data_IF_363401041011
#
_entry.id   IF_363401041011
#
_cell.length_a   1.000
_cell.length_b   1.000
_cell.length_c   1.000
_cell.angle_alpha   90.00
_cell.angle_beta   90.00
_cell.angle_gamma   90.00
#
_symmetry.space_group_name_H-M   'P 1'
#
loop_
_entity.id
_entity.type
_entity.pdbx_description
1 polymer ?
#
# COMPACT_ATOMS: atom_id res chain seq x y z
N UNK A 1 42.79 -33.39 98.70
CA UNK A 1 40.66 -33.58 98.94
C UNK A 1 40.46 -32.01 97.66
N UNK A 2 40.07 -32.43 96.76
CA UNK A 2 39.28 -31.94 96.01
C UNK A 2 39.93 -31.27 94.78
N UNK A 3 40.45 -31.93 93.82
CA UNK A 3 40.52 -31.60 92.42
C UNK A 3 39.43 -30.63 92.18
N UNK A 4 39.27 -29.51 91.23
CA UNK A 4 38.92 -29.07 90.35
C UNK A 4 39.20 -28.76 89.23
N UNK A 5 38.30 -29.38 87.94
CA UNK A 5 39.47 -29.14 86.65
C UNK A 5 38.50 -27.87 85.79
N UNK A 6 39.15 -27.60 85.03
CA UNK A 6 38.89 -26.16 84.25
C UNK A 6 38.79 -26.72 82.74
N UNK A 7 37.40 -26.77 82.63
CA UNK A 7 37.07 -27.22 80.95
C UNK A 7 37.17 -25.77 80.38
N UNK A 8 38.24 -25.73 79.36
CA UNK A 8 38.02 -24.91 77.79
C UNK A 8 37.07 -25.22 77.22
N UNK A 9 36.44 -24.22 76.67
CA UNK A 9 35.56 -24.31 75.81
C UNK A 9 35.76 -23.63 74.35
N UNK A 10 36.17 -24.26 73.52
CA UNK A 10 36.66 -23.75 71.72
C UNK A 10 35.14 -23.29 71.28
N UNK A 11 34.95 -22.11 71.08
CA UNK A 11 34.10 -22.00 70.01
C UNK A 11 34.28 -21.51 68.82
N UNK A 12 34.06 -22.37 68.00
CA UNK A 12 33.75 -22.55 66.71
C UNK A 12 33.02 -21.15 65.80
N UNK A 13 33.51 -20.36 65.24
CA UNK A 13 33.02 -19.24 64.42
C UNK A 13 32.49 -20.40 62.89
N UNK A 14 31.30 -20.24 63.00
CA UNK A 14 31.12 -20.57 61.48
C UNK A 14 30.46 -18.83 61.28
N UNK A 15 31.43 -19.13 59.91
CA UNK A 15 31.43 -18.10 58.44
C UNK A 15 29.99 -18.60 57.91
N UNK A 16 28.77 -17.79 57.76
CA UNK A 16 28.09 -17.83 56.73
C UNK A 16 28.57 -17.21 55.76
N UNK A 17 28.87 -18.01 54.43
CA UNK A 17 28.84 -17.61 53.61
C UNK A 17 27.72 -17.19 52.70
N UNK A 18 27.00 -16.16 52.47
CA UNK A 18 25.87 -15.61 51.57
C UNK A 18 27.01 -15.73 50.39
N UNK A 19 25.87 -16.60 49.42
CA UNK A 19 26.13 -17.02 48.46
C UNK A 19 25.47 -16.08 47.07
N UNK A 20 25.75 -15.05 46.84
CA UNK A 20 25.34 -13.93 45.45
C UNK A 20 24.46 -14.91 44.65
N UNK A 21 23.48 -15.11 44.52
CA UNK A 21 22.77 -15.59 43.61
C UNK A 21 23.24 -14.88 42.32
N UNK A 22 23.92 -15.78 41.24
CA UNK A 22 24.31 -15.30 39.84
C UNK A 22 22.90 -14.20 39.38
N UNK A 23 23.56 -13.38 39.41
CA UNK A 23 22.92 -11.88 38.34
C UNK A 23 22.55 -12.70 37.36
N UNK A 24 21.66 -12.93 36.94
CA UNK A 24 21.04 -13.32 35.36
C UNK A 24 21.59 -12.55 34.50
N UNK A 25 22.71 -12.92 34.03
CA UNK A 25 23.23 -12.15 32.38
C UNK A 25 21.67 -11.52 31.38
N UNK A 26 21.63 -10.74 31.93
CA UNK A 26 20.47 -9.99 30.77
C UNK A 26 21.15 -10.40 29.01
N UNK A 27 20.43 -11.36 28.65
CA UNK A 27 20.86 -11.84 27.05
C UNK A 27 20.34 -10.72 26.57
N UNK A 28 20.87 -10.26 25.65
CA UNK A 28 21.19 -9.14 24.63
C UNK A 28 19.98 -9.81 23.68
N UNK A 29 18.67 -8.54 23.55
CA UNK A 29 17.80 -9.26 22.37
C UNK A 29 18.39 -9.75 20.92
N UNK A 30 18.09 -10.89 20.75
CA UNK A 30 18.21 -11.58 19.59
C UNK A 30 18.04 -10.57 18.52
N UNK A 31 18.82 -10.51 17.24
CA UNK A 31 18.11 -9.77 16.08
C UNK A 31 17.33 -10.42 15.17
N UNK A 32 16.13 -10.22 15.55
CA UNK A 32 15.00 -10.95 14.56
C UNK A 32 14.66 -10.41 13.34
N UNK A 33 14.65 -11.06 12.12
CA UNK A 33 14.50 -10.45 10.86
C UNK A 33 12.87 -10.69 10.83
N UNK A 34 11.77 -9.50 11.06
CA UNK A 34 10.70 -10.16 11.04
C UNK A 34 9.84 -9.87 9.90
N UNK A 35 10.55 -9.51 8.60
CA UNK A 35 9.97 -9.51 7.62
C UNK A 35 10.85 -10.28 6.32
N UNK A 36 11.01 -10.84 6.62
CA UNK A 36 11.92 -11.78 5.56
C UNK A 36 11.36 -12.23 4.11
N UNK A 37 11.68 -11.44 3.12
CA UNK A 37 11.14 -11.61 1.81
C UNK A 37 12.02 -12.74 0.90
N UNK A 38 11.70 -14.23 1.00
CA UNK A 38 12.26 -15.19 0.72
C UNK A 38 11.53 -15.36 -1.03
N UNK A 39 11.18 -14.46 -1.33
CA UNK A 39 10.78 -14.07 -2.67
C UNK A 39 10.74 -12.79 -3.43
N UNK A 40 12.47 -12.44 -3.45
CA UNK A 40 12.65 -10.99 -3.69
C UNK A 40 12.36 -10.61 -5.36
N UNK A 41 12.30 -9.30 -4.90
CA UNK A 41 11.82 -8.99 -6.80
C UNK A 41 13.00 -9.48 -7.74
N UNK A 42 12.69 -9.80 -8.71
CA UNK A 42 13.53 -9.95 -9.91
C UNK A 42 13.53 -8.89 -11.46
N UNK A 43 12.34 -7.69 -10.61
CA UNK A 43 12.08 -7.03 -11.51
C UNK A 43 13.41 -6.31 -11.91
N UNK A 44 13.63 -5.71 -13.13
CA UNK A 44 15.05 -4.88 -13.92
C UNK A 44 14.15 -3.54 -14.81
N UNK A 45 14.26 -3.35 -14.76
CA UNK A 45 13.85 -1.72 -15.47
C UNK A 45 14.09 -2.06 -17.02
N UNK A 46 13.26 -1.87 -18.22
CA UNK A 46 12.60 -1.87 -19.34
C UNK A 46 14.19 -0.89 -20.21
N UNK A 47 14.63 -1.40 -21.65
CA UNK A 47 15.54 -0.28 -21.91
C UNK A 47 14.49 1.09 -21.96
N UNK A 48 15.57 1.95 -21.60
CA UNK A 48 14.64 3.45 -21.86
C UNK A 48 16.06 4.25 -22.26
N UNK A 49 15.48 5.19 -22.94
CA UNK A 49 16.05 6.43 -24.18
C UNK A 49 16.00 7.22 -23.29
N UNK A 50 16.90 8.22 -23.30
CA UNK A 50 16.81 9.85 -22.51
C UNK A 50 15.55 10.25 -23.28
N UNK A 51 14.69 10.78 -22.48
CA UNK A 51 13.27 11.46 -22.94
C UNK A 51 13.20 12.90 -22.67
N UNK A 52 12.57 14.04 -23.63
CA UNK A 52 12.31 15.34 -22.80
C UNK A 52 11.09 15.26 -23.31
N UNK A 53 9.89 16.00 -22.24
CA UNK A 53 8.93 16.36 -22.77
C UNK A 53 8.97 17.46 -21.99
N UNK A 54 8.60 18.25 -23.19
CA UNK A 54 8.62 19.89 -23.07
C UNK A 54 7.39 20.83 -23.47
N UNK A 55 6.99 21.70 -22.83
CA UNK A 55 5.94 23.14 -23.43
C UNK A 55 4.47 22.28 -23.22
N UNK A 56 4.65 21.61 -21.73
CA UNK A 56 3.28 20.81 -21.10
C UNK A 56 2.97 21.76 -19.96
N UNK A 57 1.64 21.28 -19.62
CA UNK A 57 2.06 22.06 -18.02
C UNK A 57 1.86 20.60 -17.33
N UNK A 58 2.48 20.68 -16.16
CA UNK A 58 3.24 19.75 -15.17
C UNK A 58 3.00 19.87 -14.28
N UNK A 59 1.73 18.54 -13.38
CA UNK A 59 1.98 18.07 -12.09
C UNK A 59 2.82 17.45 -11.23
N UNK A 60 3.43 17.98 -10.17
CA UNK A 60 4.80 17.28 -9.99
C UNK A 60 4.33 16.24 -9.02
N UNK A 61 3.44 16.44 -8.46
CA UNK A 61 2.90 15.06 -7.59
C UNK A 61 2.80 15.08 -6.40
N UNK A 62 3.78 17.03 -6.07
CA UNK A 62 3.81 17.47 -4.71
C UNK A 62 2.98 18.60 -4.67
N UNK A 63 2.07 18.94 -4.83
CA UNK A 63 1.00 20.45 -4.95
C UNK A 63 1.38 20.98 -6.05
N UNK A 64 2.68 21.06 -6.62
CA UNK A 64 3.35 22.03 -7.68
C UNK A 64 2.75 21.27 -9.19
N UNK A 65 2.18 23.23 -9.64
CA UNK A 65 1.90 23.57 -11.23
C UNK A 65 3.11 23.66 -12.40
N UNK A 66 3.32 23.70 -13.00
CA UNK A 66 3.89 23.92 -14.07
C UNK A 66 3.92 24.92 -15.24
N UNK A 67 3.61 25.56 -15.71
CA UNK A 67 3.04 25.89 -17.50
C UNK A 67 4.26 26.00 -17.95
N UNK A 68 3.97 25.83 -19.40
CA UNK A 68 5.09 25.73 -20.64
C UNK A 68 6.05 24.56 -20.02
N UNK A 69 5.99 23.72 -19.16
CA UNK A 69 7.09 22.80 -18.07
C UNK A 69 7.86 21.94 -19.14
N UNK A 70 9.05 21.50 -18.74
CA UNK A 70 9.93 20.47 -19.06
C UNK A 70 9.80 19.44 -17.94
N UNK A 71 10.07 18.32 -18.61
CA UNK A 71 10.23 17.33 -17.77
C UNK A 71 11.44 16.19 -18.19
N UNK A 72 12.63 16.25 -17.95
CA UNK A 72 13.64 15.35 -18.65
C UNK A 72 13.71 13.77 -17.62
N UNK A 73 13.64 12.84 -18.70
CA UNK A 73 13.37 11.29 -17.84
C UNK A 73 14.82 10.68 -18.23
N UNK A 74 15.95 10.16 -17.41
CA UNK A 74 16.86 9.57 -18.13
C UNK A 74 17.62 8.53 -17.24
N UNK A 75 18.01 7.45 -17.60
CA UNK A 75 18.46 6.71 -16.47
C UNK A 75 17.59 5.67 -15.61
N UNK A 76 16.30 5.31 -15.91
CA UNK A 76 15.25 4.92 -15.18
C UNK A 76 14.79 6.35 -13.98
N UNK A 77 15.33 7.54 -13.84
CA UNK A 77 15.04 8.41 -13.09
C UNK A 77 14.44 9.85 -14.04
N UNK A 78 13.27 10.13 -13.03
CA UNK A 78 13.60 11.55 -13.13
C UNK A 78 14.51 12.69 -12.86
N UNK A 79 15.18 13.28 -14.15
CA UNK A 79 16.87 13.96 -14.26
C UNK A 79 16.68 15.62 -13.56
N UNK A 80 15.45 16.00 -14.42
CA UNK A 80 15.33 17.58 -14.37
C UNK A 80 13.54 17.97 -14.72
N UNK A 81 13.07 18.49 -14.22
CA UNK A 81 11.61 19.17 -14.04
C UNK A 81 11.80 20.80 -13.81
N UNK A 82 11.07 21.67 -14.49
CA UNK A 82 11.25 22.78 -14.53
C UNK A 82 10.50 23.62 -15.70
N UNK A 83 10.86 25.17 -15.83
CA UNK A 83 10.09 25.94 -16.58
C UNK A 83 10.79 25.33 -17.96
N UNK A 84 10.47 26.17 -19.17
CA UNK A 84 10.71 26.61 -20.74
C UNK A 84 12.13 26.48 -20.79
N UNK A 85 12.58 27.25 -20.15
CA UNK A 85 14.13 27.30 -20.14
C UNK A 85 15.24 25.95 -19.66
N UNK A 86 14.37 25.05 -19.16
CA UNK A 86 15.30 23.99 -18.81
C UNK A 86 15.70 23.32 -19.73
N UNK A 87 17.36 23.01 -19.72
CA UNK A 87 18.54 22.80 -20.71
C UNK A 87 17.52 21.15 -21.17
N UNK A 88 17.91 21.00 -22.73
CA UNK A 88 18.02 19.73 -23.32
C UNK A 88 19.35 18.86 -23.59
N UNK A 89 19.75 17.97 -23.17
CA UNK A 89 20.56 17.37 -23.72
C UNK A 89 20.74 16.62 -24.78
N UNK A 90 21.88 17.06 -25.30
CA UNK A 90 21.70 16.82 -26.57
C UNK A 90 21.79 14.78 -26.45
N UNK A 91 21.24 14.17 -27.70
CA UNK A 91 20.37 12.66 -28.14
C UNK A 91 19.81 12.93 -27.52
N UNK A 92 18.62 13.62 -26.13
CA UNK A 92 17.51 12.59 -25.96
C UNK A 92 16.22 12.92 -27.01
N UNK A 93 15.23 11.87 -27.05
CA UNK A 93 14.17 11.90 -27.36
C UNK A 93 13.48 13.30 -27.23
N UNK A 94 13.28 14.53 -27.79
CA UNK A 94 12.01 15.28 -27.66
C UNK A 94 10.73 15.32 -28.24
N UNK A 95 9.56 15.34 -27.11
CA UNK A 95 8.00 15.51 -27.41
C UNK A 95 8.14 16.57 -27.09
N UNK A 96 7.10 17.07 -28.03
CA UNK A 96 6.53 18.46 -28.02
C UNK A 96 4.60 18.15 -27.13
N UNK A 97 4.75 18.94 -26.07
CA UNK A 97 3.59 18.51 -24.90
C UNK A 97 2.91 19.77 -25.08
N UNK A 98 2.70 20.37 -25.97
CA UNK A 98 1.86 21.64 -26.48
C UNK A 98 0.45 21.69 -25.66
N UNK A 99 -0.24 21.83 -25.38
CA UNK A 99 -1.83 21.42 -24.92
C UNK A 99 -1.73 20.41 -24.03
N UNK A 100 -0.99 19.44 -23.84
CA UNK A 100 -0.89 18.05 -23.06
C UNK A 100 -0.24 18.67 -21.79
N UNK A 101 -0.87 17.13 -21.12
CA UNK A 101 0.13 17.76 -19.19
C UNK A 101 0.80 16.70 -18.75
N UNK A 102 1.75 16.72 -18.16
CA UNK A 102 2.44 15.55 -17.79
C UNK A 102 2.04 15.34 -16.05
N UNK A 103 2.23 13.98 -15.64
CA UNK A 103 2.10 13.78 -14.26
C UNK A 103 3.31 12.51 -13.72
N UNK A 104 3.41 12.60 -12.63
CA UNK A 104 3.98 11.03 -12.18
C UNK A 104 2.79 10.22 -12.54
N UNK A 105 3.35 8.80 -12.84
CA UNK A 105 2.54 7.57 -13.13
C UNK A 105 1.39 7.55 -11.88
N UNK A 106 0.22 7.27 -11.81
CA UNK A 106 -0.82 6.68 -11.10
C UNK A 106 -0.38 5.61 -10.45
N UNK A 107 -0.85 5.28 -8.94
CA UNK A 107 -0.39 4.20 -7.73
C UNK A 107 -1.79 4.39 -7.57
N UNK A 108 -2.39 3.27 -7.62
CA UNK A 108 -3.80 2.47 -7.09
C UNK A 108 -3.06 2.18 -5.83
N UNK A 109 -3.30 2.16 -4.78
CA UNK A 109 -2.93 1.56 -3.58
C UNK A 109 -4.11 0.73 -3.01
N UNK A 110 -5.49 -0.03 -3.78
CA UNK A 110 -6.26 -1.05 -3.69
C UNK A 110 -6.66 -1.66 -4.69
N UNK A 111 -5.96 -2.71 -5.17
CA UNK A 111 -6.27 -3.55 -6.36
C UNK A 111 -6.34 -4.78 -6.27
N UNK A 112 -7.39 -5.77 -6.80
CA UNK A 112 -7.34 -7.05 -7.03
C UNK A 112 -6.87 -7.87 -8.02
N UNK A 113 -6.25 -6.83 -9.08
CA UNK A 113 -5.78 -7.50 -10.38
C UNK A 113 -4.83 -8.48 -9.98
N UNK A 114 -5.10 -9.61 -10.70
CA UNK A 114 -4.24 -11.15 -11.02
C UNK A 114 -4.93 -11.87 -9.96
N UNK A 115 -5.24 -11.82 -8.77
CA UNK A 115 -6.20 -12.31 -8.12
C UNK A 115 -7.37 -12.61 -8.02
N UNK A 116 -8.03 -11.86 -8.71
CA UNK A 116 -9.48 -12.05 -10.13
C UNK A 116 -9.58 -11.73 -11.18
N UNK A 117 -8.53 -12.64 -11.73
CA UNK A 117 -8.23 -12.21 -12.84
C UNK A 117 -9.36 -12.20 -14.39
N UNK A 118 -8.92 -12.06 -15.24
CA UNK A 118 -10.35 -12.08 -16.40
C UNK A 118 -9.64 -13.50 -17.25
N UNK A 119 -10.89 -14.14 -17.35
CA UNK A 119 -12.54 -14.10 -17.03
C UNK A 119 -12.57 -14.43 -15.82
N UNK A 120 -13.69 -13.55 -15.45
CA UNK A 120 -14.32 -13.88 -14.14
C UNK A 120 -14.28 -14.81 -13.73
N UNK A 121 -14.07 -16.26 -13.33
CA UNK A 121 -14.66 -17.64 -13.14
C UNK A 121 -14.13 -18.06 -12.03
N UNK A 122 -14.77 -18.80 -11.03
CA UNK A 122 -14.10 -19.69 -9.74
C UNK A 122 -12.63 -19.87 -9.82
N UNK A 123 -12.54 -20.29 -11.10
CA UNK A 123 -10.82 -20.97 -11.27
C UNK A 123 -9.85 -19.77 -11.11
N UNK A 124 -10.41 -18.68 -11.25
CA UNK A 124 -9.66 -16.81 -10.86
C UNK A 124 -10.31 -16.76 -9.74
N UNK A 125 -10.76 -17.00 -8.73
CA UNK A 125 -11.11 -16.21 -7.36
C UNK A 125 -10.49 -16.46 -6.67
N UNK A 126 -9.25 -15.90 -6.09
CA UNK A 126 -7.92 -16.45 -5.58
C UNK A 126 -8.01 -15.40 -4.28
N UNK A 127 -8.85 -14.38 -4.88
CA UNK A 127 -7.99 -12.80 -3.24
C UNK A 127 -8.50 -13.32 -2.11
N UNK A 128 -9.41 -14.51 -1.35
CA UNK A 128 -9.49 -14.42 -0.30
C UNK A 128 -9.57 -16.39 0.62
N UNK A 129 -8.34 -15.91 1.27
CA UNK A 129 -8.27 -17.74 1.82
C UNK A 129 -9.29 -17.56 2.62
N UNK A 130 -10.85 -17.69 2.77
CA UNK A 130 -11.65 -17.64 3.88
C UNK A 130 -11.86 -18.98 4.74
N UNK A 131 -11.01 -19.45 4.76
CA UNK A 131 -11.38 -20.68 5.66
C UNK A 131 -11.00 -20.69 7.18
N UNK A 132 -10.93 -19.06 7.61
CA UNK A 132 -10.53 -19.19 9.00
C UNK A 132 -10.92 -17.21 8.86
N UNK A 133 -10.32 -16.79 10.30
CA UNK A 133 -10.81 -15.47 9.89
C UNK A 133 -9.78 -14.58 10.26
N UNK A 134 -8.69 -15.75 10.78
CA UNK A 134 -7.12 -14.82 10.86
C UNK A 134 -6.22 -15.98 10.12
N UNK A 135 -5.70 -15.09 8.55
CA UNK A 135 -4.92 -15.61 7.66
C UNK A 135 -3.67 -14.82 7.10
N UNK A 136 -3.01 -14.18 8.40
CA UNK A 136 -1.82 -13.59 7.87
C UNK A 136 -0.67 -14.27 7.72
N UNK A 137 -0.78 -15.37 7.01
CA UNK A 137 0.07 -16.65 6.48
C UNK A 137 0.01 -16.78 5.47
N UNK A 138 -0.80 -16.08 4.43
CA UNK A 138 -1.06 -16.33 3.03
C UNK A 138 -0.78 -15.36 2.41
N UNK A 139 -0.39 -15.01 1.09
CA UNK A 139 0.62 -13.89 0.53
C UNK A 139 -0.30 -13.60 -1.07
N UNK A 140 -0.64 -12.24 -1.17
CA UNK A 140 -1.63 -12.31 -2.72
C UNK A 140 -0.28 -12.33 -3.44
N UNK A 141 0.65 -12.15 -3.71
CA UNK A 141 2.35 -12.64 -4.42
C UNK A 141 2.24 -13.69 -4.89
N UNK A 142 1.53 -14.87 -4.28
CA UNK A 142 1.35 -16.50 -4.72
C UNK A 142 0.19 -16.19 -5.42
N UNK A 143 -0.90 -15.21 -5.72
CA UNK A 143 -1.91 -15.79 -6.36
C UNK A 143 -2.32 -14.90 -7.47
N UNK A 144 -1.28 -13.58 -7.66
CA UNK A 144 -0.97 -13.07 -8.52
C UNK A 144 -0.48 -13.74 -10.15
N UNK A 145 -1.90 -13.47 -11.08
CA UNK A 145 -1.64 -13.89 -12.45
C UNK A 145 -1.12 -12.77 -13.34
N UNK A 146 0.07 -13.28 -13.10
CA UNK A 146 0.64 -11.47 -14.07
C UNK A 146 0.08 -11.38 -15.76
N UNK A 147 -0.71 -12.31 -16.41
CA UNK A 147 -0.93 -12.47 -17.76
C UNK A 147 -2.58 -11.66 -17.85
N UNK A 148 -3.18 -11.12 -16.85
CA UNK A 148 -4.01 -10.85 -16.27
C UNK A 148 -4.60 -9.28 -17.13
N UNK A 149 -5.55 -9.47 -18.33
CA UNK A 149 -5.41 -8.45 -18.93
C UNK A 149 -5.61 -6.70 -18.37
N UNK A 150 -6.52 -7.20 -17.02
CA UNK A 150 -6.95 -6.17 -16.29
C UNK A 150 -5.51 -5.16 -15.57
N UNK A 151 -3.94 -5.39 -15.80
CA UNK A 151 -2.82 -4.60 -15.66
C UNK A 151 -2.39 -3.60 -17.20
N UNK A 152 -3.27 -4.48 -18.69
CA UNK A 152 -2.48 -3.35 -19.18
C UNK A 152 -3.76 -2.50 -19.45
N UNK A 153 -4.93 -3.19 -19.43
CA UNK A 153 -5.79 -2.19 -19.47
C UNK A 153 -5.86 -0.41 -18.24
N UNK A 154 -5.53 -1.05 -16.72
CA UNK A 154 -4.75 -0.10 -16.52
C UNK A 154 -3.77 0.76 -16.59
N UNK A 155 -2.75 0.14 -16.99
CA UNK A 155 -1.66 1.19 -17.83
C UNK A 155 -2.14 2.03 -19.11
N UNK A 156 -3.12 1.87 -19.56
CA UNK A 156 -3.39 2.52 -20.87
C UNK A 156 -4.49 3.12 -20.52
N UNK A 157 -5.22 3.33 -19.84
CA UNK A 157 -6.48 3.69 -20.19
C UNK A 157 -6.37 4.62 -18.40
N UNK A 158 -5.98 4.52 -17.53
CA UNK A 158 -5.48 4.91 -16.15
C UNK A 158 -4.36 5.48 -15.93
N UNK A 159 -3.18 5.13 -16.91
CA UNK A 159 -2.02 5.78 -16.01
C UNK A 159 -1.69 5.02 -15.67
N UNK A 160 -1.89 3.95 -15.00
CA UNK A 160 -1.62 3.18 -13.84
C UNK A 160 -0.01 2.61 -13.58
N UNK A 161 1.26 2.91 -13.46
CA UNK A 161 2.50 2.51 -12.84
C UNK A 161 2.96 1.62 -12.25
N UNK A 162 2.02 1.85 -10.90
CA UNK A 162 2.15 1.21 -9.54
C UNK A 162 0.92 0.44 -9.13
N UNK A 163 1.03 -0.17 -8.22
CA UNK A 163 -0.46 -0.85 -7.64
C UNK A 163 -0.05 -1.92 -6.69
N UNK A 164 -1.13 -1.42 -5.24
CA UNK A 164 -1.02 -2.63 -4.61
C UNK A 164 -1.90 -3.71 -4.88
N UNK A 165 -1.50 -4.84 -4.92
CA UNK A 165 -2.61 -5.91 -4.78
C UNK A 165 -2.45 -6.14 -3.28
N UNK A 166 -3.72 -6.73 -2.74
CA UNK A 166 -3.68 -7.23 -1.25
C UNK A 166 -4.90 -8.24 -1.35
N UNK A 167 -5.59 -9.25 -0.84
CA UNK A 167 -6.35 -9.90 -0.20
C UNK A 167 -7.86 -9.26 -0.10
N UNK A 168 -8.80 -9.91 -0.14
CA UNK A 168 -9.89 -9.45 0.01
C UNK A 168 -10.51 -9.00 1.42
N UNK A 169 -11.77 -8.72 1.60
CA UNK A 169 -12.07 -8.26 3.62
C UNK A 169 -12.87 -9.35 3.74
N UNK A 170 -12.86 -10.31 3.10
CA UNK A 170 -13.52 -11.56 4.30
C UNK A 170 -12.77 -12.08 5.82
N UNK A 171 -11.46 -11.69 5.62
CA UNK A 171 -10.88 -12.15 6.70
C UNK A 171 -10.41 -10.68 7.87
N UNK A 172 -10.90 -11.32 9.13
CA UNK A 172 -9.72 -10.07 10.01
C UNK A 172 -8.58 -9.96 9.99
N UNK A 173 -7.63 -11.00 9.20
CA UNK A 173 -6.68 -10.82 8.92
C UNK A 173 -6.26 -11.46 7.97
N UNK A 174 -6.34 -10.87 7.13
CA UNK A 174 -6.59 -11.53 5.30
C UNK A 174 -5.07 -11.64 4.67
N UNK A 175 -4.20 -11.54 5.12
CA UNK A 175 -3.02 -11.83 4.56
C UNK A 175 -2.15 -10.73 4.27
N UNK A 176 -0.54 -11.00 3.41
CA UNK A 176 0.32 -10.24 3.58
C UNK A 176 -0.45 -9.28 1.66
N UNK A 177 0.03 -7.77 1.96
CA UNK A 177 -0.35 -7.48 0.15
C UNK A 177 1.12 -7.58 -0.24
N UNK A 178 1.24 -6.79 -1.90
CA UNK A 178 2.24 -6.54 -2.46
C UNK A 178 2.20 -5.29 -3.13
N UNK A 179 3.08 -4.53 -3.52
CA UNK A 179 3.35 -3.42 -4.84
C UNK A 179 4.05 -4.17 -5.59
N UNK A 180 3.37 -4.04 -6.55
CA UNK A 180 3.98 -4.25 -7.93
C UNK A 180 3.94 -3.05 -8.98
N UNK A 181 5.03 -2.94 -9.72
CA UNK A 181 5.08 -1.96 -11.24
C UNK A 181 4.09 -2.79 -12.18
N UNK A 182 3.41 -1.64 -12.93
CA UNK A 182 2.42 -2.28 -13.86
C UNK A 182 3.00 -2.53 -14.81
N UNK A 183 4.14 -3.61 -15.13
CA UNK A 183 5.29 -3.86 -16.41
C UNK A 183 4.55 -5.02 -16.81
N UNK A 184 4.31 -5.66 -18.20
CA UNK A 184 4.55 -7.15 -18.51
C UNK A 184 5.81 -8.03 -18.14
N UNK A 185 5.34 -9.23 -17.60
CA UNK A 185 6.20 -9.96 -16.75
C UNK A 185 5.40 -11.66 -17.03
N UNK A 186 6.50 -12.50 -16.46
CA UNK A 186 5.85 -14.31 -16.61
C UNK A 186 5.77 -14.23 -15.53
N UNK A 187 6.44 -13.95 -14.94
CA UNK A 187 5.97 -13.98 -12.77
C UNK A 187 6.10 -12.50 -12.08
N UNK A 188 5.77 -12.82 -10.58
CA UNK A 188 4.71 -11.87 -9.82
C UNK A 188 5.83 -10.76 -9.68
N UNK A 189 7.78 -11.48 -9.34
CA UNK A 189 8.71 -11.36 -8.28
C UNK A 189 9.51 -10.50 -9.99
N UNK A 190 8.82 -10.61 -11.36
CA UNK A 190 9.05 -9.70 -12.42
C UNK A 190 8.61 -8.28 -12.34
N UNK A 191 7.26 -8.48 -11.64
CA UNK A 191 6.88 -7.13 -11.48
C UNK A 191 6.93 -6.28 -10.03
N UNK A 192 7.29 -7.26 -8.82
CA UNK A 192 7.26 -6.75 -7.72
C UNK A 192 8.08 -5.60 -7.69
N UNK A 193 7.94 -4.41 -6.74
CA UNK A 193 8.39 -3.14 -6.57
C UNK A 193 9.48 -3.66 -6.02
N UNK A 194 11.01 -3.28 -6.72
CA UNK A 194 11.87 -3.41 -5.86
C UNK A 194 12.07 -2.84 -4.18
N UNK A 195 12.21 -3.61 -3.23
CA UNK A 195 12.25 -2.75 -1.63
C UNK A 195 11.02 -2.20 -1.31
N UNK A 196 9.89 -2.30 -1.68
CA UNK A 196 8.85 -1.90 -0.69
C UNK A 196 8.61 -2.75 0.24
N UNK A 197 8.06 -2.39 1.12
CA UNK A 197 7.73 -3.34 2.16
C UNK A 197 6.23 -3.93 2.35
N UNK A 198 6.44 -4.98 2.86
CA UNK A 198 4.79 -5.39 2.86
C UNK A 198 3.79 -4.91 3.15
N UNK A 199 2.43 -4.73 3.33
CA UNK A 199 1.30 -4.58 3.74
C UNK A 199 0.82 -5.44 4.48
N UNK A 200 -0.01 -5.67 5.77
CA UNK A 200 -0.89 -6.91 6.30
C UNK A 200 -2.42 -6.16 5.76
N UNK A 201 -2.90 -7.19 4.94
CA UNK A 201 -4.89 -6.78 4.87
C UNK A 201 -5.49 -7.16 6.06
N UNK A 202 -6.22 -6.09 6.63
CA UNK A 202 -7.01 -6.46 7.54
C UNK A 202 -8.10 -5.67 7.30
N UNK A 203 -9.48 -6.50 8.11
CA UNK A 203 -10.69 -5.87 7.88
C UNK A 203 -11.37 -5.47 8.80
N UNK A 204 -12.28 -4.77 9.18
CA UNK A 204 -13.24 -4.20 10.00
C UNK A 204 -14.94 -4.85 9.43
N UNK A 205 -15.72 -4.66 10.17
CA UNK A 205 -17.36 -4.46 9.37
C UNK A 205 -18.17 -5.42 9.33
N UNK A 206 -19.08 -5.39 8.55
CA UNK A 206 -19.54 -6.92 8.32
C UNK A 206 -18.86 -7.56 7.47
N UNK A 207 -18.09 -7.60 6.64
CA UNK A 207 -17.66 -8.47 5.70
C UNK A 207 -17.09 -9.69 6.90
N UNK A 208 -16.27 -10.09 7.51
CA UNK A 208 -15.78 -10.93 8.37
C UNK A 208 -16.87 -11.49 9.07
N UNK A 209 -17.48 -10.40 9.57
CA UNK A 209 -18.56 -10.75 10.44
C UNK A 209 -20.10 -11.52 9.62
N UNK A 210 -20.42 -11.31 8.53
CA UNK A 210 -20.75 -12.15 7.88
C UNK A 210 -20.33 -13.34 7.00
N UNK A 211 -19.38 -13.80 6.72
CA UNK A 211 -18.96 -14.53 6.37
C UNK A 211 -18.66 -15.55 7.26
N UNK A 212 -18.23 -15.59 8.42
CA UNK A 212 -17.78 -16.40 9.29
C UNK A 212 -19.34 -16.73 10.44
N UNK A 213 -19.94 -15.77 10.30
CA UNK A 213 -21.50 -16.13 10.85
C UNK A 213 -22.80 -16.84 10.03
N UNK A 214 -22.26 -16.98 8.90
CA UNK A 214 -22.83 -17.65 8.32
C UNK A 214 -22.51 -18.68 8.08
N UNK A 215 -21.72 -19.41 8.99
CA UNK A 215 -21.18 -20.89 8.85
C UNK A 215 -21.33 -21.34 9.96
N UNK A 216 -21.63 -20.29 11.24
CA UNK A 216 -21.64 -21.22 12.48
C UNK A 216 -20.38 -20.57 13.56
N UNK A 217 -19.51 -19.65 12.66
CA UNK A 217 -18.32 -19.16 13.17
C UNK A 217 -18.01 -17.92 14.01
N UNK A 218 -17.32 -17.46 14.95
CA UNK A 218 -16.57 -16.17 15.33
C UNK A 218 -15.61 -15.73 14.12
N UNK A 219 -15.57 -14.84 13.99
CA UNK A 219 -17.00 -13.25 13.99
C UNK A 219 -18.46 -13.94 13.66
N UNK A 220 -19.43 -13.43 14.67
CA UNK A 220 -20.82 -13.16 14.07
C UNK A 220 -21.28 -12.01 14.59
N UNK A 221 -20.34 -10.93 15.06
CA UNK A 221 -20.80 -10.21 15.76
C UNK A 221 -19.55 -9.03 15.46
N UNK A 222 -19.94 -7.29 15.83
CA UNK A 222 -18.66 -6.45 15.35
C UNK A 222 -17.82 -6.66 16.98
N UNK A 223 -18.71 -7.08 17.82
CA UNK A 223 -17.61 -7.17 19.15
C UNK A 223 -16.99 -8.36 19.12
N UNK A 224 -17.32 -9.62 18.29
CA UNK A 224 -16.31 -10.94 17.82
C UNK A 224 -15.68 -10.52 16.79
N UNK A 225 -15.64 -9.66 16.09
CA UNK A 225 -14.68 -8.75 15.29
C UNK A 225 -13.79 -8.53 16.07
N UNK A 226 -13.89 -7.26 17.31
CA UNK A 226 -12.64 -6.71 18.04
C UNK A 226 -11.89 -8.06 18.97
N UNK A 227 -13.02 -9.00 19.35
CA UNK A 227 -12.55 -10.03 20.21
C UNK A 227 -11.55 -11.00 19.52
N UNK A 228 -12.05 -11.19 18.50
CA UNK A 228 -10.65 -11.97 17.65
C UNK A 228 -9.53 -11.42 17.17
N UNK A 229 -9.65 -10.25 17.08
CA UNK A 229 -8.55 -9.18 16.75
C UNK A 229 -7.72 -9.17 17.83
N UNK A 230 -8.30 -8.64 19.11
CA UNK A 230 -7.20 -8.60 20.45
C UNK A 230 -6.99 -9.63 20.89
N UNK A 231 -7.72 -11.22 20.80
CA UNK A 231 -6.86 -12.37 21.18
C UNK A 231 -5.13 -12.68 19.72
N UNK A 232 -5.88 -12.31 19.08
CA UNK A 232 -4.50 -12.31 18.25
C UNK A 232 -3.51 -11.54 17.90
N UNK A 233 -3.68 -10.53 18.20
CA UNK A 233 -2.70 -9.69 18.76
C UNK A 233 -1.99 -9.54 20.62
N UNK A 234 -2.59 -10.02 20.92
CA UNK A 234 -2.05 -10.73 22.10
C UNK A 234 -1.24 -12.11 21.99
N UNK A 235 -0.99 -12.81 21.19
CA UNK A 235 -0.62 -13.92 20.83
C UNK A 235 0.21 -13.12 20.01
N UNK A 236 0.28 -12.77 19.08
CA UNK A 236 1.63 -11.89 18.53
C UNK A 236 2.56 -11.15 19.12
N UNK A 237 2.02 -10.57 20.41
CA UNK A 237 2.93 -10.00 21.14
C UNK A 237 3.63 -11.07 21.93
N UNK A 238 3.12 -11.98 22.71
CA UNK A 238 3.56 -13.18 23.04
C UNK A 238 4.87 -13.35 22.48
N UNK A 239 4.38 -14.27 20.97
CA UNK A 239 5.48 -14.97 20.28
C UNK A 239 7.05 -13.75 19.81
N UNK A 240 6.31 -12.61 19.35
CA UNK A 240 7.50 -11.43 19.51
C UNK A 240 8.42 -11.54 20.15
N UNK A 241 8.43 -11.35 22.07
CA UNK A 241 8.67 -11.24 23.15
C UNK A 241 9.71 -12.62 23.44
N UNK A 242 8.77 -13.95 22.42
CA UNK A 242 9.53 -15.27 23.15
C UNK A 242 10.92 -15.40 21.62
N UNK A 243 10.44 -14.94 20.64
CA UNK A 243 11.65 -15.10 19.48
C UNK A 243 12.99 -14.15 19.89
N UNK A 244 12.27 -13.00 20.25
CA UNK A 244 13.79 -12.24 20.90
C UNK A 244 14.15 -12.18 21.64
N UNK A 245 13.51 -13.20 22.84
CA UNK A 245 14.47 -13.76 23.60
C UNK A 245 15.29 -15.28 23.68
N UNK A 246 14.58 -16.39 22.45
CA UNK A 246 15.12 -17.04 21.95
C UNK A 246 15.02 -17.85 20.34
N UNK A 247 16.09 -17.55 19.57
CA UNK A 247 15.79 -17.38 18.41
C UNK A 247 15.30 -18.95 17.96
N UNK A 248 15.33 -19.78 18.98
CA UNK A 248 15.47 -21.51 18.33
C UNK A 248 13.33 -21.99 18.46
N UNK A 249 13.29 -20.31 19.25
CA UNK A 249 11.73 -20.89 19.70
C UNK A 249 11.13 -21.11 18.29
N UNK A 250 10.57 -22.53 17.58
CA UNK A 250 9.78 -23.01 16.63
C UNK A 250 8.92 -21.42 16.13
N UNK A 251 8.60 -21.39 15.08
CA UNK A 251 8.46 -20.58 13.65
C UNK A 251 6.83 -20.84 13.30
N UNK A 252 6.26 -19.36 13.57
CA UNK A 252 4.75 -19.49 13.53
C UNK A 252 4.44 -18.47 12.11
N UNK A 253 4.27 -19.11 11.00
CA UNK A 253 4.32 -18.30 9.81
C UNK A 253 3.27 -16.83 10.03
N UNK A 254 1.80 -17.27 10.34
CA UNK A 254 0.99 -16.53 10.94
C UNK A 254 1.23 -15.18 11.84
N UNK A 255 2.17 -15.90 12.89
CA UNK A 255 2.70 -14.81 13.67
C UNK A 255 3.83 -14.61 13.83
N UNK A 256 4.59 -14.57 12.77
CA UNK A 256 5.58 -13.83 12.19
C UNK A 256 5.27 -12.97 10.88
N UNK A 257 4.08 -12.58 10.51
CA UNK A 257 3.58 -11.73 9.42
C UNK A 257 3.47 -10.84 10.79
N UNK A 258 2.32 -10.98 11.72
CA UNK A 258 2.05 -10.37 12.70
C UNK A 258 2.96 -9.84 13.76
N UNK A 259 3.87 -10.18 13.96
CA UNK A 259 5.29 -9.81 14.74
C UNK A 259 5.71 -8.81 14.11
N UNK A 260 5.80 -8.71 12.74
CA UNK A 260 6.64 -8.17 11.62
C UNK A 260 5.71 -6.89 11.88
N UNK A 261 3.96 -6.52 11.75
CA UNK A 261 3.32 -5.48 11.73
C UNK A 261 3.78 -4.91 13.73
N UNK A 262 3.88 -5.59 14.23
CA UNK A 262 4.22 -5.20 15.77
C UNK A 262 5.86 -4.40 15.53
N UNK A 263 6.56 -4.85 15.22
CA UNK A 263 7.91 -4.62 14.35
C UNK A 263 7.86 -3.04 13.70
N UNK A 264 7.15 -3.04 13.43
CA UNK A 264 7.01 -1.47 11.89
C UNK A 264 7.67 -1.85 10.87
N UNK A 265 7.94 -3.08 9.74
CA UNK A 265 8.33 -4.02 8.89
C UNK A 265 7.41 -3.56 8.02
N UNK A 266 6.02 -4.14 8.23
CA UNK A 266 4.65 -4.62 7.70
C UNK A 266 4.07 -3.50 8.36
N UNK A 267 3.28 -3.03 6.82
CA UNK A 267 2.20 -1.57 6.94
C UNK A 267 0.78 -2.26 7.26
N UNK A 268 -0.04 -1.94 7.89
CA UNK A 268 -1.36 -2.09 8.22
C UNK A 268 -2.19 -1.65 6.98
N UNK A 269 -2.75 -2.29 6.08
CA UNK A 269 -3.97 -1.64 5.31
C UNK A 269 -5.15 -2.22 5.31
N UNK A 270 -6.11 -1.34 6.33
CA UNK A 270 -7.35 -1.78 7.33
C UNK A 270 -8.62 -1.76 6.31
N UNK A 271 -9.39 -1.92 5.89
CA UNK A 271 -10.93 -2.21 5.27
C UNK A 271 -11.79 -1.57 6.23
N UNK A 272 -12.59 -0.50 6.42
CA UNK A 272 -13.22 -0.05 7.20
C UNK A 272 -13.89 0.73 6.60
N UNK A 273 -15.42 1.19 6.71
CA UNK A 273 -16.14 1.75 6.43
C UNK A 273 -16.02 3.14 6.97
N UNK A 274 -16.70 2.83 8.50
CA UNK A 274 -17.71 3.35 9.66
C UNK A 274 -16.60 3.73 10.99
N UNK A 275 -17.03 5.08 10.89
CA UNK A 275 -16.23 5.95 11.32
C UNK A 275 -15.82 5.19 13.17
N UNK A 276 -16.77 4.94 13.67
CA UNK A 276 -17.11 3.98 14.76
C UNK A 276 -16.09 2.92 15.06
N UNK A 277 -15.91 2.58 13.89
CA UNK A 277 -14.92 1.12 14.13
C UNK A 277 -13.95 1.60 13.39
N UNK A 278 -13.30 2.30 12.86
CA UNK A 278 -12.06 2.78 12.60
C UNK A 278 -11.59 3.61 13.80
N UNK A 279 -12.42 4.15 14.96
CA UNK A 279 -11.53 4.63 15.76
C UNK A 279 -11.33 3.68 16.89
N UNK A 280 -12.54 2.48 17.39
CA UNK A 280 -11.59 1.24 17.86
C UNK A 280 -10.33 0.75 17.14
N UNK A 281 -10.77 0.49 16.20
CA UNK A 281 -9.23 0.34 15.52
C UNK A 281 -8.00 0.72 15.84
N UNK A 282 -8.13 2.41 15.97
CA UNK A 282 -7.43 3.56 16.04
C UNK A 282 -6.97 2.58 17.88
N UNK A 283 -7.79 2.67 18.47
CA UNK A 283 -7.38 2.23 19.95
C UNK A 283 -6.85 0.94 20.33
N UNK A 284 -7.17 0.08 19.68
CA UNK A 284 -6.28 -1.16 19.68
C UNK A 284 -5.09 -1.00 19.25
N UNK A 285 -4.61 -0.52 17.90
CA UNK A 285 -3.78 0.10 17.52
C UNK A 285 -2.60 0.36 18.73
N UNK A 286 -2.97 1.47 19.41
CA UNK A 286 -2.71 2.01 20.56
C UNK A 286 -2.10 1.11 21.53
N UNK A 287 -3.25 -0.04 21.98
CA UNK A 287 -3.28 -1.00 23.44
C UNK A 287 -1.75 -1.88 22.57
N UNK A 288 -1.55 -2.06 21.63
CA UNK A 288 -1.08 -2.98 21.25
C UNK A 288 0.30 -2.59 20.02
N UNK A 289 0.49 -1.26 20.31
CA UNK A 289 1.51 -0.33 20.13
C UNK A 289 1.71 -1.07 18.33
N UNK A 290 0.83 -1.26 17.51
CA UNK A 290 0.77 -0.90 16.56
C UNK A 290 0.49 -0.02 15.74
N UNK A 291 0.78 0.62 14.31
CA UNK A 291 0.41 1.86 13.66
C UNK A 291 -0.42 1.23 12.38
N UNK A 292 -2.17 1.79 12.41
CA UNK A 292 -2.33 1.70 10.70
C UNK A 292 -1.88 2.29 10.02
N UNK A 293 -1.78 1.95 8.78
CA UNK A 293 -1.23 2.72 7.77
C UNK A 293 -1.95 3.63 7.13
N UNK A 294 -3.35 2.62 6.35
CA UNK A 294 -4.21 3.42 5.73
C UNK A 294 -5.48 2.80 6.23
N UNK A 295 -6.85 3.00 6.75
CA UNK A 295 -7.92 2.83 5.85
C UNK A 295 -8.25 3.01 4.61
N UNK A 296 -9.05 1.55 3.97
CA UNK A 296 -9.67 1.76 2.91
C UNK A 296 -10.97 1.48 2.79
N UNK A 297 -11.61 2.18 1.54
CA UNK A 297 -12.86 2.72 1.75
C UNK A 297 -13.34 3.83 2.16
N UNK A 298 -13.26 3.43 3.96
CA UNK A 298 -13.14 5.20 5.04
C UNK A 298 -14.51 5.35 4.79
N UNK A 299 -15.56 5.11 3.99
CA UNK A 299 -16.88 5.86 3.89
C UNK A 299 -17.31 6.85 5.21
N UNK A 300 -16.58 6.77 6.02
CA UNK A 300 -17.31 7.98 7.13
C UNK A 300 -16.42 8.29 7.82
N UNK A 301 -14.88 8.34 6.54
CA UNK A 301 -14.08 9.15 7.10
C UNK A 301 -13.73 10.78 7.42
N UNK A 302 -14.87 11.31 6.89
CA UNK A 302 -14.88 12.84 7.39
C UNK A 302 -16.04 12.92 8.83
N UNK A 303 -16.49 12.40 9.30
CA UNK A 303 -16.70 12.01 10.76
C UNK A 303 -15.38 11.97 11.62
N UNK A 304 -14.13 11.55 11.06
CA UNK A 304 -12.98 11.50 12.23
C UNK A 304 -11.88 11.96 11.62
N UNK A 305 -11.96 12.81 10.45
CA UNK A 305 -10.45 13.66 9.82
C UNK A 305 -9.45 13.79 10.71
N UNK A 306 -10.04 14.52 11.86
CA UNK A 306 -8.90 14.67 13.04
C UNK A 306 -8.22 13.98 13.45
N UNK A 307 -8.90 12.94 13.98
CA UNK A 307 -8.17 11.35 14.57
C UNK A 307 -7.61 10.59 13.23
N UNK A 308 -7.39 11.00 12.47
CA UNK A 308 -6.97 10.92 10.79
C UNK A 308 -5.78 11.22 10.95
N UNK A 309 -5.75 12.66 11.00
CA UNK A 309 -4.87 13.48 11.04
C UNK A 309 -4.08 13.38 12.35
N UNK A 310 -4.36 13.33 13.26
CA UNK A 310 -3.76 13.46 14.83
C UNK A 310 -2.89 11.59 14.75
N UNK A 311 -3.01 11.00 14.44
CA UNK A 311 -2.65 9.53 14.03
C UNK A 311 -1.82 8.91 13.14
N UNK A 312 -1.66 9.87 12.20
CA UNK A 312 -0.81 9.96 10.46
C UNK A 312 -1.22 8.97 10.36
N UNK A 313 -2.80 8.41 9.88
CA UNK A 313 -3.57 8.13 9.00
C UNK A 313 -3.75 8.03 7.92
N UNK A 314 -3.50 7.14 6.45
CA UNK A 314 -4.34 7.78 5.33
C UNK A 314 -5.57 7.26 4.94
N UNK A 315 -6.57 7.76 4.62
CA UNK A 315 -8.19 7.40 3.95
C UNK A 315 -7.87 6.97 2.67
N UNK A 316 -7.74 5.94 2.17
CA UNK A 316 -8.27 5.32 0.46
C UNK A 316 -9.82 5.13 0.15
N UNK A 317 -10.48 6.55 -0.09
CA UNK A 317 -11.74 6.10 -0.45
C UNK A 317 -12.20 6.27 -1.85
N UNK A 318 -13.39 6.29 -2.17
CA UNK A 318 -14.13 6.73 -3.77
C UNK A 318 -14.69 8.14 -3.72
N UNK A 319 -14.75 8.87 -4.85
CA UNK A 319 -15.50 9.94 -4.78
C UNK A 319 -16.94 9.72 -4.83
N UNK A 320 -17.39 8.93 -5.36
CA UNK A 320 -19.19 8.90 -5.54
C UNK A 320 -19.44 7.24 -4.88
N UNK A 321 -18.66 6.15 -4.72
CA UNK A 321 -19.08 4.84 -4.81
C UNK A 321 -19.43 4.38 -3.53
N UNK A 322 -20.64 4.22 -3.77
CA UNK A 322 -21.73 3.91 -2.43
C UNK A 322 -23.23 3.93 -2.85
N UNK A 323 -24.19 2.88 -1.85
CA UNK A 323 -25.39 2.14 -1.76
C UNK A 323 -25.45 0.86 -2.34
N UNK A 324 -24.54 0.46 -2.21
CA UNK A 324 -24.29 -1.13 -2.54
C UNK A 324 -24.44 -1.95 -1.45
N UNK A 325 -23.59 -1.32 -0.18
CA UNK A 325 -24.39 -2.15 1.10
C UNK A 325 -25.03 -1.04 2.41
N UNK A 326 -25.46 -1.63 3.57
CA UNK A 326 -25.87 -0.58 4.13
C UNK A 326 -24.72 -0.30 5.12
N UNK A 327 -23.88 -0.68 5.26
CA UNK A 327 -22.19 0.01 5.74
C UNK A 327 -21.76 1.24 5.30
N UNK A 328 -22.28 1.60 3.92
CA UNK A 328 -22.15 2.44 2.79
C UNK A 328 -23.43 3.54 3.14
N UNK A 329 -24.38 3.23 3.95
CA UNK A 329 -25.16 4.18 4.00
C UNK A 329 -24.66 6.07 4.22
N UNK A 330 -24.04 6.47 4.92
CA UNK A 330 -23.68 7.17 5.73
C UNK A 330 -22.52 8.05 4.47
N UNK A 331 -22.54 7.37 3.48
CA UNK A 331 -21.53 8.04 1.99
C UNK A 331 -22.00 9.28 2.24
N UNK A 332 -20.97 10.46 1.67
CA UNK A 332 -21.30 11.45 1.34
C UNK A 332 -19.89 11.71 -0.05
N UNK A 333 -20.25 12.53 -0.84
CA UNK A 333 -19.62 12.79 -2.05
C UNK A 333 -18.22 13.73 -1.72
N UNK A 334 -18.98 14.72 -0.64
CA UNK A 334 -17.60 15.38 -0.26
C UNK A 334 -16.67 15.14 0.51
N UNK A 335 -16.46 13.59 1.12
CA UNK A 335 -15.88 12.76 1.74
C UNK A 335 -14.04 13.15 1.61
N UNK A 336 -13.53 12.97 0.67
CA UNK A 336 -12.25 13.02 -0.41
C UNK A 336 -11.68 14.59 0.45
N UNK A 337 -13.08 15.63 0.02
CA UNK A 337 -12.19 16.79 0.26
C UNK A 337 -12.43 17.09 1.42
N UNK A 338 -13.32 17.13 2.47
CA UNK A 338 -13.62 17.05 3.66
C UNK A 338 -11.90 16.54 4.49
N UNK A 339 -11.73 15.40 4.10
CA UNK A 339 -10.69 14.71 5.18
C UNK A 339 -9.06 15.39 4.43
N UNK A 340 -8.90 15.75 3.39
CA UNK A 340 -8.43 16.85 2.73
C UNK A 340 -8.27 17.87 3.76
N UNK A 341 -9.14 18.55 3.69
CA UNK A 341 -9.38 20.23 4.30
C UNK A 341 -8.82 20.29 5.63
N UNK A 342 -9.01 19.02 5.97
CA UNK A 342 -8.86 18.85 7.67
C UNK A 342 -7.28 18.84 7.69
N UNK A 343 -6.59 18.55 6.99
CA UNK A 343 -5.07 18.25 7.05
C UNK A 343 -4.79 16.32 6.99
N UNK A 344 -5.40 15.63 6.68
CA UNK A 344 -5.36 14.43 6.77
C UNK A 344 -4.92 13.93 5.24
N UNK A 345 -4.38 12.38 5.57
CA UNK A 345 -3.64 11.74 4.17
C UNK A 345 -5.19 11.39 3.72
N UNK A 346 -5.52 12.27 2.30
CA UNK A 346 -6.59 11.36 1.35
C UNK A 346 -6.04 10.88 0.33
N UNK A 347 -6.88 9.94 0.01
CA UNK A 347 -5.97 8.73 -1.46
C UNK A 347 -7.57 8.79 -1.67
N UNK A 348 -6.96 8.33 -3.37
CA UNK A 348 -8.29 7.83 -4.51
C UNK A 348 -7.78 6.29 -4.29
N UNK A 349 -9.12 5.07 -4.28
CA UNK A 349 -8.52 3.86 -4.86
C UNK A 349 -9.54 3.43 -5.58
N UNK A 350 -8.98 2.28 -6.88
CA UNK A 350 -10.07 1.35 -7.39
C UNK A 350 -11.04 0.62 -6.81
N UNK A 351 -10.25 -0.41 -6.14
CA UNK A 351 -11.26 -2.20 -5.72
C UNK A 351 -11.89 -2.62 -6.43
N UNK A 352 -11.89 -2.01 -8.23
CA UNK A 352 -12.43 -2.39 -8.97
C UNK A 352 -11.59 -2.30 -10.27
N UNK A 353 -11.56 -3.68 -11.35
CA UNK A 353 -10.53 -3.75 -12.51
C UNK A 353 -11.26 -3.04 -13.31
N UNK A 354 -12.76 -2.02 -13.54
CA UNK A 354 -12.55 -1.29 -14.51
C UNK A 354 -12.73 0.29 -13.92
N UNK A 355 -12.98 0.32 -12.47
CA UNK A 355 -12.75 1.95 -12.16
C UNK A 355 -11.17 2.47 -12.05
N UNK A 356 -10.25 0.74 -11.81
CA UNK A 356 -8.87 1.25 -12.09
C UNK A 356 -8.25 2.04 -13.34
N UNK A 357 -9.45 1.78 -14.43
CA UNK A 357 -9.04 2.20 -16.16
C UNK A 357 -9.37 4.30 -15.72
N UNK A 358 -10.01 4.55 -14.62
CA UNK A 358 -10.33 5.90 -14.93
C UNK A 358 -10.24 6.70 -13.42
N UNK A 359 -9.41 6.71 -12.72
CA UNK A 359 -8.99 7.00 -11.46
C UNK A 359 -8.61 8.70 -11.14
N UNK A 360 -8.64 8.99 -12.64
CA UNK A 360 -8.24 10.79 -12.86
C UNK A 360 -9.51 11.25 -12.65
N UNK A 361 -10.65 10.29 -13.26
CA UNK A 361 -12.32 11.14 -13.03
C UNK A 361 -12.67 11.41 -11.86
N UNK A 362 -11.90 10.01 -10.87
CA UNK A 362 -12.71 9.87 -9.07
C UNK A 362 -11.85 11.57 -8.89
N UNK A 363 -10.61 11.91 -9.04
CA UNK A 363 -10.23 13.27 -8.34
C UNK A 363 -11.02 14.50 -9.03
N UNK A 364 -11.67 14.50 -10.35
CA UNK A 364 -12.45 15.55 -10.49
C UNK A 364 -13.90 15.50 -10.15
N UNK A 365 -14.46 14.23 -10.07
CA UNK A 365 -15.56 14.33 -9.16
C UNK A 365 -15.21 14.66 -7.72
N UNK A 366 -14.41 14.37 -6.80
CA UNK A 366 -14.21 14.48 -5.59
C UNK A 366 -13.70 16.25 -5.49
N UNK A 367 -13.65 16.96 -6.44
CA UNK A 367 -12.82 18.36 -6.29
C UNK A 367 -14.21 19.03 -6.96
N UNK A 368 -14.82 18.57 -7.60
CA UNK A 368 -16.43 19.26 -8.04
C UNK A 368 -17.27 19.26 -7.22
N UNK A 369 -17.61 18.28 -6.03
CA UNK A 369 -17.90 17.90 -4.65
C UNK A 369 -17.28 18.80 -3.75
N UNK A 370 -16.02 18.78 -3.47
CA UNK A 370 -15.46 19.77 -2.10
C UNK A 370 -16.06 21.62 -3.00
N UNK A 371 -15.86 21.90 -4.14
CA UNK A 371 -16.08 23.09 -4.24
C UNK A 371 -17.59 23.73 -4.29
N UNK A 372 -18.42 22.34 -4.32
CA UNK A 372 -20.08 23.27 -3.99
C UNK A 372 -20.31 23.19 -2.92
N UNK A 373 -19.06 23.06 -1.67
CA UNK A 373 -19.42 23.07 0.07
C UNK A 373 -18.09 24.14 0.41
N UNK A 374 -17.83 24.94 -0.98
CA UNK A 374 -16.70 26.35 -0.71
C UNK A 374 -15.49 25.93 -0.58
N UNK A 375 -15.18 24.17 -0.71
CA UNK A 375 -13.69 23.97 -0.66
C UNK A 375 -13.06 23.91 -1.72
N UNK A 376 -12.12 24.77 -1.87
CA UNK A 376 -11.40 24.97 -3.13
C UNK A 376 -10.11 24.48 -2.89
N UNK A 377 -9.96 23.29 -3.63
CA UNK A 377 -8.15 22.50 -3.57
C UNK A 377 -8.00 22.63 -5.23
N UNK A 378 -6.91 23.14 -5.03
CA UNK A 378 -5.58 22.98 -6.41
C UNK A 378 -6.03 22.12 -7.09
N UNK A 379 -5.73 21.82 -8.35
CA UNK A 379 -6.19 20.36 -9.02
C UNK A 379 -5.02 20.02 -8.92
N UNK A 380 -3.83 20.52 -9.20
CA UNK A 380 -2.20 20.20 -8.74
C UNK A 380 -2.01 19.46 -7.42
N UNK A 381 -2.38 20.02 -6.55
CA UNK A 381 -2.40 19.41 -4.81
C UNK A 381 -3.64 17.87 -4.96
N UNK A 382 -4.32 18.20 -5.47
CA UNK A 382 -5.49 17.07 -5.97
C UNK A 382 -4.93 15.95 -6.47
N UNK A 383 -4.16 16.15 -7.39
CA UNK A 383 -3.45 15.24 -7.47
C UNK A 383 -2.29 14.02 -6.91
N UNK A 384 -1.99 14.43 -5.49
CA UNK A 384 -1.29 14.17 -4.86
C UNK A 384 -2.33 12.73 -4.46
N UNK A 385 -3.58 12.69 -4.08
CA UNK A 385 -4.49 11.72 -4.42
C UNK A 385 -4.41 10.50 -4.90
N UNK A 386 -3.55 10.22 -6.10
CA UNK A 386 -3.20 9.38 -7.29
C UNK A 386 -1.81 9.35 -6.85
N UNK A 387 -1.09 9.73 -6.52
CA UNK A 387 0.53 9.88 -6.70
C UNK A 387 0.98 10.01 -5.56
N UNK A 388 1.75 10.94 -4.72
CA UNK A 388 2.15 10.86 -2.99
C UNK A 388 1.51 10.04 -2.15
N UNK A 389 0.42 10.61 -1.67
CA UNK A 389 0.05 10.11 -0.75
C UNK A 389 -0.26 8.56 -0.97
N UNK A 390 -0.56 8.04 -2.35
CA UNK A 390 -0.30 6.38 -2.20
C UNK A 390 0.80 6.08 -1.91
N UNK A 391 1.86 6.72 -2.73
CA UNK A 391 3.40 6.44 -2.14
C UNK A 391 3.84 6.50 -0.54
N UNK A 392 3.40 7.32 -0.39
CA UNK A 392 3.70 7.27 1.12
C UNK A 392 3.17 6.13 1.86
N UNK A 393 1.87 6.18 1.88
CA UNK A 393 0.99 4.99 2.51
C UNK A 393 1.52 3.76 2.28
N UNK A 394 2.18 3.47 1.29
CA UNK A 394 3.26 2.33 0.50
C UNK A 394 4.65 2.05 0.92
N UNK A 395 5.08 3.48 1.72
CA UNK A 395 6.41 3.48 2.12
C UNK A 395 7.59 3.33 1.35
N UNK A 396 7.31 4.19 -0.04
CA UNK A 396 7.72 4.14 -1.81
C UNK A 396 8.16 5.36 -1.80
N UNK A 397 7.37 6.72 -1.14
CA UNK A 397 7.28 7.77 -1.57
C UNK A 397 9.01 8.47 -1.63
N UNK A 398 10.29 7.91 -1.27
CA UNK A 398 11.16 8.02 -1.54
C UNK A 398 11.79 7.85 -2.69
N UNK A 399 10.77 7.29 -3.61
CA UNK A 399 11.02 6.00 -4.87
C UNK A 399 10.57 6.57 -5.94
N UNK A 400 9.32 6.74 -5.71
CA UNK A 400 8.24 7.66 -6.75
C UNK A 400 6.97 8.20 -6.26
N UNK A 401 6.40 8.30 -7.18
CA UNK A 401 4.60 9.20 -6.35
C UNK A 401 5.10 10.66 -7.29
N UNK A 402 6.05 11.13 -6.97
CA UNK A 402 6.22 12.82 -7.73
C UNK A 402 7.27 12.97 -8.63
N UNK A 403 7.07 13.57 -9.49
CA UNK A 403 8.55 14.13 -10.32
C UNK A 403 9.77 15.02 -9.54
N UNK A 404 10.17 14.31 -8.86
CA UNK A 404 11.34 15.05 -8.52
C UNK A 404 12.89 14.21 -8.93
N UNK A 405 14.03 15.22 -9.35
CA UNK A 405 14.93 15.00 -9.87
C UNK A 405 15.50 13.68 -8.57
N UNK A 406 15.89 12.21 -9.10
CA UNK A 406 16.11 11.00 -8.41
C UNK A 406 15.37 10.05 -8.09
N UNK A 407 13.98 10.37 -8.21
CA UNK A 407 12.87 9.13 -8.23
C UNK A 407 12.86 8.69 -9.65
N UNK A 408 11.94 7.69 -9.59
CA UNK A 408 12.07 6.52 -10.53
C UNK A 408 11.38 7.76 -11.56
N UNK A 409 11.55 7.55 -12.63
CA UNK A 409 10.58 7.96 -14.24
C UNK A 409 9.66 7.62 -14.25
N UNK A 410 8.42 7.65 -13.47
CA UNK A 410 7.07 6.96 -13.82
C UNK A 410 6.72 8.11 -13.92
N UNK A 411 6.05 7.93 -15.35
CA UNK A 411 5.12 9.33 -15.62
C UNK A 411 4.35 9.04 -16.96
N UNK A 412 3.02 10.01 -17.15
CA UNK A 412 1.72 9.76 -17.77
C UNK A 412 1.88 11.30 -18.34
N UNK A 413 2.20 10.93 -20.20
CA UNK A 413 1.62 12.41 -20.91
C UNK A 413 -0.05 12.25 -21.32
N UNK A 414 -0.44 13.12 -20.93
CA UNK A 414 -2.28 13.42 -21.03
C UNK A 414 -2.13 13.66 -22.54
N UNK A 415 -3.04 13.47 -23.06
CA UNK A 415 -3.56 13.92 -24.42
C UNK A 415 -4.60 15.68 -24.03
N UNK A 416 -4.70 15.94 -22.75
CA UNK A 416 -5.45 17.38 -22.46
C UNK A 416 -5.44 17.44 -20.76
N UNK A 417 -5.99 17.90 -20.29
CA UNK A 417 -6.24 17.96 -18.78
C UNK A 417 -6.56 16.35 -18.09
N UNK A 418 -5.69 16.46 -17.43
CA UNK A 418 -6.59 14.83 -16.45
C UNK A 418 -7.52 14.62 -16.05
N UNK A 419 -7.98 15.69 -15.30
CA UNK A 419 -9.07 15.77 -14.75
C UNK A 419 -10.25 16.21 -15.73
N UNK A 420 -10.07 16.09 -17.23
CA UNK A 420 -11.18 16.00 -18.08
C UNK A 420 -11.99 14.56 -18.40
N UNK A 421 -12.83 14.19 -18.70
CA UNK A 421 -13.48 12.92 -19.22
C UNK A 421 -13.56 12.48 -20.62
N UNK A 422 -12.55 13.11 -21.21
CA UNK A 422 -12.35 13.50 -22.48
C UNK A 422 -10.62 13.39 -23.09
N UNK A 423 -10.13 13.39 -21.50
CA UNK A 423 -8.57 12.83 -21.44
C UNK A 423 -8.41 11.59 -21.29
N UNK A 424 -7.28 11.11 -22.01
CA UNK A 424 -6.63 10.00 -22.02
C UNK A 424 -5.06 10.16 -22.12
N UNK A 425 -4.50 8.88 -21.23
CA UNK A 425 -2.81 8.84 -21.58
C UNK A 425 -2.71 8.64 -23.04
N UNK A 426 -1.66 9.52 -23.26
CA UNK A 426 -1.09 9.33 -24.83
C UNK A 426 0.00 8.42 -24.79
N UNK A 427 0.90 8.38 -23.67
CA UNK A 427 2.38 7.81 -23.48
C UNK A 427 2.33 7.55 -21.83
N UNK A 428 2.71 5.99 -21.26
CA UNK A 428 3.56 6.15 -20.05
C UNK A 428 4.81 5.77 -20.19
N UNK A 429 5.17 6.35 -19.04
CA UNK A 429 7.09 5.89 -19.03
C UNK A 429 6.55 5.00 -17.61
N UNK A 430 7.35 4.16 -17.26
CA UNK A 430 8.14 3.15 -16.16
C UNK A 430 9.06 3.00 -15.96
N UNK A 431 9.88 3.81 -15.06
CA UNK A 431 11.34 3.81 -14.95
C UNK A 431 12.09 4.07 -16.03
N UNK A 432 11.49 5.28 -16.67
CA UNK A 432 11.98 5.61 -18.00
C UNK A 432 11.40 5.48 -19.14
N UNK A 433 11.45 3.90 -19.08
CA UNK A 433 10.93 3.19 -20.05
C UNK A 433 9.74 3.47 -21.04
N UNK A 434 9.54 3.84 -22.29
CA UNK A 434 8.12 3.88 -22.99
C UNK A 434 7.26 2.67 -22.81
N UNK A 435 6.03 2.48 -22.02
CA UNK A 435 5.23 1.38 -21.72
C UNK A 435 4.18 0.87 -22.88
N UNK A 436 3.84 2.47 -23.27
CA UNK A 436 2.24 2.36 -24.13
C UNK A 436 2.66 3.85 -24.85
N UNK A 437 2.38 3.79 -26.18
CA UNK A 437 2.04 5.10 -26.97
C UNK A 437 0.75 4.79 -27.53
N UNK A 438 -0.11 5.93 -27.57
CA UNK A 438 -1.53 5.50 -28.32
C UNK A 438 -0.86 5.53 -29.74
N UNK A 439 0.23 6.45 -30.42
CA UNK A 439 0.25 6.59 -32.19
C UNK A 439 0.75 5.49 -32.05
N UNK A 440 1.53 4.96 -31.78
CA UNK A 440 2.76 3.51 -32.03
C UNK A 440 1.90 1.80 -31.72
N UNK A 441 1.38 1.67 -32.74
CA UNK A 441 0.64 0.34 -32.89
C UNK A 441 0.99 -1.07 -32.18
N UNK A 442 2.65 -0.95 -32.55
CA UNK A 442 3.15 -2.11 -31.52
C UNK A 442 3.41 -2.01 -30.07
N UNK A 443 3.12 -1.13 -29.25
CA UNK A 443 2.98 -0.53 -27.59
C UNK A 443 1.56 -0.47 -27.35
N UNK A 444 0.57 -0.89 -27.71
CA UNK A 444 -1.38 -0.91 -27.47
C UNK A 444 -1.11 -2.11 -26.92
N UNK A 445 -1.96 -2.44 -25.90
CA UNK A 445 -2.49 -3.91 -25.44
C UNK A 445 -3.54 -4.82 -26.87
N UNK A 446 -2.92 -5.92 -26.84
CA UNK A 446 -3.51 -7.21 -27.22
C UNK A 446 -5.10 -7.22 -27.11
N UNK A 447 -5.70 -8.05 -27.72
CA UNK A 447 -7.20 -8.41 -27.34
C UNK A 447 -7.11 -9.35 -26.10
N UNK A 448 -7.88 -9.49 -25.53
CA UNK A 448 -8.11 -10.39 -23.96
C UNK A 448 -8.71 -11.36 -24.76
N UNK A 449 -8.43 -12.21 -26.06
CA UNK A 449 -8.17 -13.59 -26.55
C UNK A 449 -7.01 -14.08 -26.82
N UNK A 450 -6.17 -13.18 -26.68
CA UNK A 450 -4.67 -13.16 -26.87
C UNK A 450 -4.45 -13.12 -25.11
N UNK A 451 -4.26 -13.80 -24.11
CA UNK A 451 -4.18 -14.01 -23.14
C UNK A 451 -3.05 -15.13 -22.92
N UNK A 452 -1.86 -15.12 -22.49
CA UNK A 452 -0.96 -15.77 -22.68
C UNK A 452 0.10 -15.91 -23.42
N UNK A 453 -0.47 -14.99 -24.49
CA UNK A 453 0.61 -14.56 -26.06
C UNK A 453 1.99 -14.05 -25.98
N UNK A 454 3.06 -14.46 -26.01
CA UNK A 454 4.12 -13.80 -25.02
C UNK A 454 4.63 -12.76 -26.51
N UNK A 455 4.98 -11.84 -26.74
CA UNK A 455 6.01 -10.65 -27.26
C UNK A 455 4.78 -9.80 -27.62
N UNK A 456 3.34 -10.35 -28.01
CA UNK A 456 2.69 -8.90 -28.27
C UNK A 456 2.26 -7.81 -26.87
N UNK A 457 2.50 -6.53 -27.19
CA UNK A 457 2.66 -5.87 -25.85
C UNK A 457 4.08 -6.18 -24.75
N UNK A 458 4.71 -7.19 -24.74
CA UNK A 458 6.55 -7.04 -24.59
C UNK A 458 7.16 -5.86 -24.56
N UNK A 459 7.68 -5.18 -24.55
CA UNK A 459 8.74 -4.36 -24.93
C UNK A 459 9.71 -5.01 -25.53
N UNK A 460 9.76 -5.10 -26.61
CA UNK A 460 11.07 -5.87 -26.78
C UNK A 460 12.71 -5.09 -27.00
#
# INVERSE_FOLDING_TARGET
MRSSAIFLSLFALAACATGSKPESASSKPVAVNWNPDPYPSTYRGYPAAPTVIRNATVYDGEGGRIEHGTVFLSGGKVTAVGGPDTPIPAGATVIDGTGKWVTPGVIDIHSHLGDYASPGVDANSDGNEATGPVRAEVWAEHSVWPQDPGFSRALVNGGITTLQILPGSANLFGGRSVVLKNVPARTVQGMKFPGAPYGLKMACGENPKRVYGSRNQMPSTRMGNIAVDRQTWAKAAEYKRKREKDANTPRDLQLDTLAGVLNGDILVQNHCYRADEMAIVIDMAKEFGYKVTAFHHAVEAYKIADLLRDNHICAAMWADWYGFKMESYDAIDENIALVHHAGACAMIHSDDPNGIQRLNQEVAKALAHGRRIGIDIPDAEAWEWLSFNPAKALGIADKTGSLKPGKMADAVLWNGDPLSVYTRPERVWIDGALMYDANDPRRRPVSDFELGQTGEGDVK
#
